data_IF_508939027139
#
_entry.id   IF_508939027139
#
_cell.length_a   1.000
_cell.length_b   1.000
_cell.length_c   1.000
_cell.angle_alpha   90.00
_cell.angle_beta   90.00
_cell.angle_gamma   90.00
#
_symmetry.space_group_name_H-M   'P 1'
#
loop_
_entity.id
_entity.type
_entity.pdbx_description
1 polymer ?
#
# COMPACT_ATOMS: atom_id res chain seq x y z
N UNK A 1 52.74 66.95 -26.58
CA UNK A 1 52.33 65.66 -25.15
C UNK A 1 51.31 65.71 -24.49
N UNK A 2 50.33 65.05 -25.16
CA UNK A 2 48.93 65.50 -24.63
C UNK A 2 48.77 63.54 -24.38
N UNK A 3 48.58 63.32 -23.33
CA UNK A 3 48.15 61.52 -22.70
C UNK A 3 46.63 61.63 -22.88
N UNK A 4 46.05 60.99 -23.86
CA UNK A 4 44.79 60.34 -24.48
C UNK A 4 44.82 59.88 -22.99
N UNK A 5 43.84 59.85 -22.20
CA UNK A 5 43.54 59.48 -20.89
C UNK A 5 42.60 58.31 -21.59
N UNK A 6 42.78 57.13 -21.19
CA UNK A 6 41.74 56.19 -21.59
C UNK A 6 40.88 55.79 -20.39
N UNK A 7 39.76 56.18 -20.24
CA UNK A 7 38.93 56.13 -19.73
C UNK A 7 38.19 54.74 -18.93
N UNK A 8 38.19 54.28 -18.21
CA UNK A 8 37.99 52.70 -17.61
C UNK A 8 36.59 52.35 -18.23
N UNK A 9 36.43 51.19 -18.89
CA UNK A 9 35.15 50.86 -19.28
C UNK A 9 34.09 50.42 -17.71
N UNK A 10 32.76 51.29 -17.87
CA UNK A 10 31.75 50.98 -16.50
C UNK A 10 31.60 49.54 -16.44
N UNK A 11 32.24 48.98 -15.00
CA UNK A 11 31.49 47.36 -15.04
C UNK A 11 30.07 47.44 -14.58
N UNK A 12 29.19 47.29 -15.59
CA UNK A 12 28.17 47.06 -14.70
C UNK A 12 27.65 46.34 -13.56
N UNK A 13 27.00 47.36 -12.60
CA UNK A 13 26.84 46.14 -11.88
C UNK A 13 26.15 44.88 -11.36
N UNK A 14 27.40 43.96 -11.78
CA UNK A 14 26.83 42.73 -11.09
C UNK A 14 26.53 42.19 -9.58
N UNK A 15 25.19 42.87 -9.45
CA UNK A 15 24.18 42.59 -8.21
C UNK A 15 24.78 40.96 -7.49
N UNK A 16 25.43 40.58 -6.54
CA UNK A 16 25.92 39.24 -6.24
C UNK A 16 24.61 38.83 -5.47
N UNK A 17 23.52 38.71 -6.50
CA UNK A 17 22.25 37.51 -5.97
C UNK A 17 22.99 35.85 -5.98
N UNK A 18 23.23 36.26 -4.47
CA UNK A 18 23.18 35.20 -3.86
C UNK A 18 21.99 34.26 -3.77
N UNK A 19 22.06 33.36 -4.84
CA UNK A 19 20.60 32.83 -5.12
C UNK A 19 20.00 31.83 -4.04
N UNK A 20 19.26 32.25 -2.58
CA UNK A 20 18.48 31.53 -1.76
C UNK A 20 17.43 30.44 -2.51
N UNK A 21 17.13 30.84 -3.78
CA UNK A 21 16.69 29.79 -3.99
C UNK A 21 17.53 28.40 -4.40
N UNK A 22 17.28 27.45 -3.57
CA UNK A 22 17.18 26.20 -3.96
C UNK A 22 16.79 25.89 -5.23
N UNK A 23 17.55 25.17 -6.26
CA UNK A 23 17.19 24.71 -7.31
C UNK A 23 16.36 23.59 -7.24
N UNK A 24 15.14 23.55 -7.67
CA UNK A 24 14.15 22.44 -7.14
C UNK A 24 14.73 21.73 -8.20
N UNK A 25 16.07 20.85 -8.09
CA UNK A 25 16.75 19.71 -7.92
C UNK A 25 15.56 18.52 -8.05
N UNK A 26 14.77 18.00 -8.95
CA UNK A 26 14.02 17.24 -8.51
C UNK A 26 13.97 16.09 -7.69
N UNK A 27 13.71 16.21 -6.45
CA UNK A 27 13.64 15.48 -5.45
C UNK A 27 13.11 13.87 -5.47
N UNK A 28 14.37 12.73 -5.28
CA UNK A 28 13.86 11.71 -5.69
C UNK A 28 12.53 11.57 -5.12
N UNK A 29 11.58 11.33 -6.50
CA UNK A 29 10.29 10.95 -5.08
C UNK A 29 10.42 10.16 -4.51
N UNK A 30 10.28 9.94 -3.44
CA UNK A 30 9.96 8.98 -2.06
C UNK A 30 9.29 7.87 -2.74
N UNK A 31 9.61 6.81 -2.91
CA UNK A 31 8.31 6.01 -3.22
C UNK A 31 7.09 6.01 -2.48
N UNK A 32 6.17 6.50 -3.15
CA UNK A 32 4.59 6.21 -1.64
C UNK A 32 4.66 5.00 -1.87
N UNK A 33 5.11 4.36 -0.61
CA UNK A 33 4.64 2.73 -0.05
C UNK A 33 2.54 2.43 -0.43
N UNK A 34 2.68 2.22 -1.60
CA UNK A 34 1.80 1.13 -2.19
C UNK A 34 1.65 0.10 -1.73
N UNK A 35 0.09 -0.06 -0.66
CA UNK A 35 -0.29 -0.96 -0.20
C UNK A 35 -0.68 -1.69 -1.21
N UNK A 36 -0.34 -3.25 -1.16
CA UNK A 36 -0.49 -4.34 -2.20
C UNK A 36 -1.74 -4.43 -2.29
N UNK A 37 -2.74 -4.35 -1.31
CA UNK A 37 -4.55 -4.55 -1.69
C UNK A 37 -5.11 -3.13 -1.56
N UNK A 38 -6.14 -2.89 -2.04
CA UNK A 38 -7.39 -2.13 -1.50
C UNK A 38 -7.93 -1.93 -0.34
N UNK A 39 -8.81 -1.25 0.46
CA UNK A 39 -9.17 -0.79 1.72
C UNK A 39 -10.64 -2.57 1.40
N UNK A 40 -11.13 -2.26 0.27
CA UNK A 40 -11.98 -3.57 0.08
C UNK A 40 -11.88 -4.74 -0.13
N UNK A 41 -10.50 -5.08 -0.42
CA UNK A 41 -9.53 -6.28 -0.38
C UNK A 41 -9.21 -6.81 1.18
N UNK A 42 -8.80 -5.77 1.93
CA UNK A 42 -8.20 -6.03 3.23
C UNK A 42 -9.39 -6.44 4.11
N UNK A 43 -10.67 -5.68 3.94
CA UNK A 43 -11.85 -5.70 5.01
C UNK A 43 -12.44 -7.61 4.49
N UNK A 44 -12.16 -8.60 3.03
CA UNK A 44 -12.47 -9.45 2.39
C UNK A 44 -11.31 -10.27 3.80
N UNK A 45 -10.08 -10.18 3.54
CA UNK A 45 -9.14 -11.03 3.98
C UNK A 45 -9.58 -11.28 5.65
N UNK A 46 -9.81 -10.03 6.29
CA UNK A 46 -9.85 -10.20 7.73
C UNK A 46 -11.44 -11.07 7.37
N UNK A 47 -12.49 -10.78 6.78
CA UNK A 47 -13.57 -11.59 6.77
C UNK A 47 -13.14 -12.89 6.41
N UNK A 48 -12.38 -13.44 5.83
CA UNK A 48 -12.07 -14.76 5.56
C UNK A 48 -11.52 -15.61 6.57
N UNK A 49 -10.56 -14.83 7.08
CA UNK A 49 -9.46 -15.34 8.59
C UNK A 49 -11.11 -15.80 9.48
N UNK A 50 -11.96 -14.60 9.36
CA UNK A 50 -12.97 -14.98 10.83
C UNK A 50 -13.90 -16.17 10.16
N UNK A 51 -14.01 -16.44 9.02
CA UNK A 51 -14.92 -17.69 8.71
C UNK A 51 -13.94 -19.22 9.16
N UNK A 52 -12.36 -18.79 8.65
CA UNK A 52 -11.78 -20.24 8.95
C UNK A 52 -11.88 -20.36 10.59
N UNK A 53 -12.08 -19.48 11.41
CA UNK A 53 -11.57 -19.51 12.55
C UNK A 53 -12.90 -20.09 13.43
N UNK A 54 -14.22 -19.42 12.46
CA UNK A 54 -15.42 -19.79 12.91
C UNK A 54 -15.76 -21.67 12.25
N UNK A 55 -14.57 -21.59 11.16
CA UNK A 55 -15.08 -23.39 10.34
C UNK A 55 -14.20 -24.47 11.51
N UNK A 56 -13.10 -23.90 12.20
CA UNK A 56 -12.16 -24.55 13.06
C UNK A 56 -12.89 -24.65 14.57
N UNK A 57 -13.54 -23.44 15.08
CA UNK A 57 -14.32 -23.68 15.83
C UNK A 57 -15.27 -24.13 15.86
N UNK A 58 -16.35 -24.53 15.11
CA UNK A 58 -17.08 -25.46 15.08
C UNK A 58 -16.83 -26.89 15.45
N UNK A 59 -15.55 -26.94 14.82
CA UNK A 59 -14.69 -28.35 14.62
C UNK A 59 -14.76 -28.62 16.50
N UNK A 60 -14.15 -27.58 17.01
CA UNK A 60 -13.88 -27.74 18.56
C UNK A 60 -14.94 -28.04 19.38
N UNK A 61 -16.54 -27.48 19.04
CA UNK A 61 -17.18 -27.76 19.55
C UNK A 61 -18.21 -29.12 19.44
N UNK A 62 -17.60 -29.91 18.35
CA UNK A 62 -18.43 -31.06 18.36
C UNK A 62 -17.99 -31.89 19.82
N UNK A 63 -19.03 -32.63 20.32
CA UNK A 63 -18.53 -33.35 21.76
C UNK A 63 -18.65 -34.84 21.40
N UNK A 64 -18.35 -35.57 20.10
CA UNK A 64 -18.01 -37.25 20.00
C UNK A 64 -16.76 -36.83 20.10
N UNK A 65 -15.92 -38.05 20.30
CA UNK A 65 -14.34 -38.37 20.27
C UNK A 65 -13.62 -38.09 19.13
N UNK A 66 -12.65 -36.96 19.25
CA UNK A 66 -11.70 -36.71 18.17
C UNK A 66 -12.58 -35.69 17.44
N UNK A 67 -13.90 -35.81 17.59
CA UNK A 67 -14.44 -34.94 16.75
C UNK A 67 -15.35 -35.01 15.29
N UNK A 68 -15.13 -37.04 15.78
CA UNK A 68 -15.93 -37.64 14.28
C UNK A 68 -17.16 -37.20 14.28
N UNK A 69 -18.11 -36.47 15.02
CA UNK A 69 -19.39 -36.12 14.79
C UNK A 69 -19.48 -35.00 13.61
N UNK A 70 -20.81 -34.64 13.12
CA UNK A 70 -21.50 -34.13 12.12
C UNK A 70 -20.16 -32.13 11.80
N UNK A 71 -20.16 -31.97 12.63
CA UNK A 71 -19.76 -31.01 13.57
C UNK A 71 -18.53 -31.04 12.61
N UNK A 72 -17.63 -31.72 13.38
CA UNK A 72 -16.22 -31.86 13.21
C UNK A 72 -15.59 -32.15 11.50
N UNK A 73 -16.83 -33.58 11.23
CA UNK A 73 -16.35 -34.16 9.72
C UNK A 73 -16.35 -33.57 8.53
N UNK A 74 -17.71 -32.42 8.43
CA UNK A 74 -18.38 -32.29 7.62
C UNK A 74 -18.98 -30.68 7.53
N UNK A 75 -19.29 -30.25 8.38
CA UNK A 75 -19.73 -28.56 8.58
C UNK A 75 -18.36 -27.69 8.90
N UNK A 76 -17.83 -28.03 9.74
CA UNK A 76 -16.16 -27.47 10.26
C UNK A 76 -15.38 -27.29 9.27
N UNK A 77 -15.43 -28.48 7.79
CA UNK A 77 -14.11 -28.58 6.78
C UNK A 77 -14.66 -28.17 5.89
N UNK A 78 -16.75 -28.13 5.78
CA UNK A 78 -17.09 -27.16 4.55
C UNK A 78 -16.81 -25.35 5.01
N UNK A 79 -17.13 -24.96 6.07
CA UNK A 79 -17.04 -23.58 6.74
C UNK A 79 -15.58 -22.96 6.41
N UNK A 80 -14.73 -24.22 6.62
CA UNK A 80 -13.08 -23.67 6.61
C UNK A 80 -13.08 -23.55 5.05
N UNK A 81 -13.39 -24.49 4.40
CA UNK A 81 -13.09 -24.31 2.80
C UNK A 81 -13.93 -23.02 2.03
N UNK A 82 -14.79 -22.66 2.40
CA UNK A 82 -15.59 -21.42 2.40
C UNK A 82 -14.82 -20.46 2.37
N UNK A 83 -13.81 -19.93 3.76
CA UNK A 83 -13.52 -19.37 4.40
C UNK A 83 -12.10 -18.88 3.36
N UNK A 84 -11.30 -20.65 3.35
CA UNK A 84 -10.03 -20.30 1.93
C UNK A 84 -10.51 -19.80 0.51
N UNK A 85 -11.95 -20.02 -0.22
CA UNK A 85 -12.64 -19.53 -0.94
C UNK A 85 -12.47 -18.03 -0.85
N UNK A 86 -12.94 -17.29 0.27
CA UNK A 86 -12.96 -15.84 0.50
C UNK A 86 -11.95 -15.32 0.44
N UNK A 87 -10.68 -16.14 0.95
CA UNK A 87 -9.36 -15.89 0.75
C UNK A 87 -8.50 -15.61 -0.52
N UNK A 88 -9.07 -16.72 -1.43
CA UNK A 88 -8.57 -16.64 -2.78
C UNK A 88 -9.33 -15.44 -3.57
N UNK A 89 -10.04 -15.37 -3.31
CA UNK A 89 -11.10 -14.24 -4.16
C UNK A 89 -10.55 -12.70 -3.38
N UNK A 90 -10.29 -12.40 -2.20
CA UNK A 90 -9.65 -11.21 -1.92
C UNK A 90 -8.50 -11.19 -1.93
N UNK A 91 -7.37 -12.12 -2.56
CA UNK A 91 -5.68 -11.82 -3.11
C UNK A 91 -6.36 -11.83 -4.29
N UNK A 92 -6.87 -12.08 -5.23
CA UNK A 92 -7.15 -12.01 -6.76
C UNK A 92 -7.99 -10.78 -7.08
N UNK A 93 -8.96 -10.33 -6.12
CA UNK A 93 -9.81 -9.38 -6.68
C UNK A 93 -8.36 -7.87 -6.95
N UNK A 94 -8.54 -7.88 -8.12
CA UNK A 94 -7.92 -6.25 -8.52
C UNK A 94 -8.49 -4.89 -7.76
N UNK A 95 -8.17 -3.96 -7.25
CA UNK A 95 -8.33 -2.87 -6.78
C UNK A 95 -9.46 -2.12 -7.78
N UNK A 96 -10.57 -1.80 -7.67
CA UNK A 96 -10.99 -0.77 -8.49
C UNK A 96 -10.33 0.68 -8.55
N UNK A 97 -9.32 0.91 -9.10
CA UNK A 97 -9.30 2.18 -9.77
C UNK A 97 -10.60 3.12 -10.01
N UNK A 98 -11.80 3.58 -9.20
CA UNK A 98 -12.52 4.37 -9.89
C UNK A 98 -11.56 5.68 -10.37
N UNK A 99 -11.30 6.16 -11.35
CA UNK A 99 -10.32 7.49 -11.74
C UNK A 99 -12.00 8.20 -12.23
N UNK A 100 -12.22 9.29 -11.00
CA UNK A 100 -13.21 10.47 -11.34
C UNK A 100 -12.42 11.38 -11.78
#
# INVERSE_FOLDING_TARGET
MEATRVSPPKRGAVKPEFQTAIPTRNAPSVPTAMMPFGKVNYQLMVAGIAVLLVGFFIMSLDSEEFGFGFLGLTLGPVVVMTGFIIELFAILKKPVTTEL
#
